data_IF_534995694633
#
_entry.id   IF_534995694633
#
_cell.length_a   1.000
_cell.length_b   1.000
_cell.length_c   1.000
_cell.angle_alpha   90.00
_cell.angle_beta   90.00
_cell.angle_gamma   90.00
#
_symmetry.space_group_name_H-M   'P 1'
#
loop_
_entity.id
_entity.type
_entity.pdbx_description
1 polymer ?
#
# COMPACT_ATOMS: atom_id res chain seq x y z
N UNK A 1 24.06 -1.27 -8.88
CA UNK A 1 23.75 -2.76 -8.68
C UNK A 1 23.22 -3.71 -9.59
N UNK A 2 23.91 -4.34 -10.16
CA UNK A 2 23.85 -5.19 -11.10
C UNK A 2 22.72 -6.38 -10.49
N UNK A 3 21.44 -6.43 -10.85
CA UNK A 3 20.58 -7.89 -10.51
C UNK A 3 21.01 -8.78 -11.11
N UNK A 4 21.39 -9.66 -10.00
CA UNK A 4 21.41 -11.30 -10.67
C UNK A 4 20.19 -11.66 -10.81
N UNK A 5 20.51 -12.31 -11.83
CA UNK A 5 18.86 -13.14 -12.58
C UNK A 5 18.39 -14.08 -11.12
N UNK A 6 17.18 -13.80 -10.68
CA UNK A 6 16.36 -14.55 -10.00
C UNK A 6 15.76 -16.05 -10.63
N UNK A 7 16.31 -16.94 -9.65
CA UNK A 7 15.41 -18.23 -10.04
C UNK A 7 13.71 -18.13 -10.12
N UNK A 8 12.81 -18.69 -11.30
CA UNK A 8 12.11 -18.49 -11.25
C UNK A 8 11.04 -18.92 -9.50
N UNK A 9 10.26 -17.57 -10.06
CA UNK A 9 9.53 -18.24 -8.71
C UNK A 9 8.52 -19.75 -8.06
N UNK A 10 8.70 -20.10 -6.86
CA UNK A 10 8.15 -22.12 -7.21
C UNK A 10 6.67 -21.10 -7.64
N UNK A 11 6.46 -22.47 -8.24
CA UNK A 11 4.93 -22.58 -8.60
C UNK A 11 3.92 -23.43 -7.68
N UNK A 12 2.73 -23.07 -7.80
CA UNK A 12 1.83 -23.91 -7.15
C UNK A 12 1.95 -25.31 -8.26
N UNK A 13 2.03 -26.36 -7.20
CA UNK A 13 2.04 -28.27 -8.04
C UNK A 13 0.55 -28.18 -8.03
N UNK A 14 0.22 -28.24 -9.71
CA UNK A 14 -1.08 -28.87 -9.56
C UNK A 14 -1.54 -30.22 -8.91
N UNK A 15 -2.26 -30.57 -7.93
CA UNK A 15 -2.42 -31.24 -7.36
C UNK A 15 -4.06 -31.59 -7.36
N UNK A 16 -3.80 -32.95 -7.60
CA UNK A 16 -5.23 -33.76 -8.48
C UNK A 16 -6.61 -33.47 -7.73
N UNK A 17 -6.82 -32.55 -6.57
CA UNK A 17 -8.05 -32.34 -5.94
C UNK A 17 -7.90 -30.68 -6.32
N UNK A 18 -9.05 -30.81 -7.01
CA UNK A 18 -9.49 -29.22 -6.89
C UNK A 18 -10.42 -28.33 -6.03
N UNK A 19 -9.83 -28.74 -4.99
CA UNK A 19 -10.68 -28.34 -3.47
C UNK A 19 -9.76 -28.04 -2.35
N UNK A 20 -8.55 -27.44 -2.46
CA UNK A 20 -7.40 -27.24 -1.47
C UNK A 20 -7.76 -25.69 -1.28
N UNK A 21 -9.22 -25.15 -0.62
CA UNK A 21 -9.70 -24.06 -0.20
C UNK A 21 -8.58 -23.19 1.05
N UNK A 22 -7.42 -23.95 0.93
CA UNK A 22 -5.96 -23.08 2.12
C UNK A 22 -5.02 -22.23 1.50
N UNK A 23 -5.08 -22.12 0.45
CA UNK A 23 -4.43 -21.39 -0.66
C UNK A 23 -5.47 -20.18 -0.61
N UNK A 24 -4.88 -19.09 0.11
CA UNK A 24 -5.97 -17.93 0.11
C UNK A 24 -4.61 -16.70 0.01
N UNK A 25 -4.86 -15.52 -0.57
CA UNK A 25 -3.91 -14.22 -0.65
C UNK A 25 -4.19 -13.93 0.96
N UNK A 26 -3.22 -14.51 2.20
CA UNK A 26 -3.09 -13.91 3.35
C UNK A 26 -2.22 -12.79 3.53
N UNK A 27 -2.18 -12.05 4.70
CA UNK A 27 -1.26 -11.29 5.63
C UNK A 27 -0.23 -11.97 5.87
N UNK A 28 1.18 -11.83 6.35
CA UNK A 28 1.83 -12.62 7.01
C UNK A 28 1.72 -12.47 8.34
N UNK A 29 1.58 -13.53 9.27
CA UNK A 29 0.92 -13.59 10.45
C UNK A 29 2.18 -13.14 11.79
N UNK A 30 1.46 -12.84 13.06
CA UNK A 30 2.26 -11.72 13.54
C UNK A 30 3.10 -12.84 14.52
N UNK A 31 4.23 -12.42 14.68
CA UNK A 31 5.57 -12.96 14.78
C UNK A 31 6.43 -13.60 13.36
N UNK A 32 5.67 -13.21 12.24
CA UNK A 32 6.73 -13.72 10.93
C UNK A 32 8.00 -12.36 11.14
N UNK A 33 8.41 -12.98 10.26
CA UNK A 33 9.84 -12.14 9.71
C UNK A 33 10.19 -11.44 8.29
N UNK A 34 10.06 -10.07 8.14
CA UNK A 34 10.22 -9.56 6.72
C UNK A 34 11.52 -9.07 6.79
N UNK A 35 12.63 -9.55 6.27
CA UNK A 35 14.03 -8.64 6.71
C UNK A 35 14.45 -8.79 8.01
N UNK A 36 14.67 -7.81 8.29
CA UNK A 36 14.63 -7.29 9.94
C UNK A 36 13.91 -6.97 10.71
N UNK A 37 12.87 -6.90 10.07
CA UNK A 37 11.72 -6.56 11.02
C UNK A 37 10.86 -7.85 10.93
N UNK A 38 10.15 -7.62 12.77
CA UNK A 38 9.22 -8.88 13.22
C UNK A 38 7.69 -8.05 12.52
N UNK A 39 6.93 -8.68 12.45
CA UNK A 39 5.60 -7.96 12.22
C UNK A 39 5.12 -8.49 13.48
N UNK A 40 4.42 -7.56 14.06
CA UNK A 40 3.32 -7.18 15.18
C UNK A 40 2.20 -7.29 14.42
N UNK A 41 1.47 -6.71 13.77
CA UNK A 41 -0.03 -7.05 13.08
C UNK A 41 -0.09 -6.20 11.72
N UNK A 42 -1.39 -6.54 11.43
CA UNK A 42 -1.80 -5.99 9.96
C UNK A 42 -2.52 -4.91 10.24
N UNK A 43 -2.17 -3.19 9.19
CA UNK A 43 -2.71 -2.34 9.68
C UNK A 43 -3.61 -1.87 8.17
N UNK A 44 -2.97 -2.51 6.90
CA UNK A 44 -3.98 -2.00 5.57
C UNK A 44 -3.56 -3.30 4.82
N UNK A 45 -4.29 -3.76 4.10
CA UNK A 45 -4.26 -4.36 2.92
C UNK A 45 -5.38 -3.81 1.40
N UNK A 46 -4.41 -3.95 0.55
CA UNK A 46 -4.44 -3.26 -0.91
C UNK A 46 -4.72 -4.56 -1.65
N UNK A 47 -4.84 -4.39 -2.79
CA UNK A 47 -4.61 -5.70 -4.06
C UNK A 47 -3.25 -5.53 -4.46
N UNK A 48 -2.04 -4.54 -4.22
CA UNK A 48 -1.36 -4.75 -4.76
C UNK A 48 0.03 -5.08 -3.50
N UNK A 49 -0.90 -4.69 -2.05
CA UNK A 49 -0.02 -5.56 -1.06
C UNK A 49 -0.43 -5.60 0.35
N UNK A 50 0.27 -5.74 1.44
CA UNK A 50 -0.42 -5.32 2.89
C UNK A 50 1.04 -4.04 3.45
N UNK A 51 0.09 -3.38 4.37
CA UNK A 51 1.16 -2.58 5.30
C UNK A 51 0.46 -3.38 6.93
N UNK A 52 2.15 -3.11 7.39
CA UNK A 52 2.25 -4.00 9.07
C UNK A 52 2.64 -3.22 9.79
N UNK A 53 2.48 -3.35 11.11
CA UNK A 53 3.42 -2.63 12.16
C UNK A 53 4.35 -3.37 12.30
N UNK A 54 5.71 -2.83 12.86
CA UNK A 54 6.92 -3.55 13.45
C UNK A 54 6.59 -3.88 14.83
N UNK A 55 6.89 -4.91 15.21
CA UNK A 55 6.96 -5.53 17.01
C UNK A 55 7.24 -4.45 17.90
N UNK A 56 8.46 -3.88 17.60
CA UNK A 56 8.87 -2.49 18.03
C UNK A 56 8.11 -1.60 18.06
N UNK A 57 6.93 -1.37 17.23
CA UNK A 57 5.99 -0.56 16.73
C UNK A 57 6.73 0.60 16.36
N UNK A 58 7.99 0.61 16.04
CA UNK A 58 8.78 2.00 15.36
C UNK A 58 8.82 2.37 14.15
N UNK A 59 8.13 1.42 13.36
CA UNK A 59 8.00 0.73 11.69
C UNK A 59 6.50 0.80 11.14
N UNK A 60 6.60 1.35 10.20
CA UNK A 60 5.43 0.41 9.21
C UNK A 60 6.28 -0.18 8.30
N UNK A 61 5.61 -1.17 8.03
CA UNK A 61 6.23 -2.32 6.39
C UNK A 61 5.34 -2.14 5.86
N UNK A 62 5.73 -2.06 4.29
CA UNK A 62 4.91 -1.71 3.23
C UNK A 62 5.67 -3.44 2.65
N UNK A 63 4.63 -4.57 2.41
CA UNK A 63 4.98 -5.58 1.49
C UNK A 63 4.33 -5.64 0.30
N UNK A 64 4.97 -5.59 -1.07
CA UNK A 64 4.77 -6.06 -2.34
C UNK A 64 3.90 -7.63 -2.33
N UNK A 65 2.68 -7.65 -2.63
CA UNK A 65 1.97 -8.96 -2.75
C UNK A 65 0.89 -8.90 -3.30
N UNK A 66 0.93 -8.76 -4.86
CA UNK A 66 -0.36 -8.29 -5.80
C UNK A 66 -0.95 -9.84 -6.03
N UNK A 67 -2.01 -9.82 -5.20
CA UNK A 67 -3.33 -10.87 -4.72
C UNK A 67 -3.52 -11.28 -6.06
N UNK A 68 -3.50 -10.58 -7.28
CA UNK A 68 -4.02 -11.30 -8.29
C UNK A 68 -3.39 -12.36 -8.97
N UNK A 69 -1.67 -11.96 -8.43
CA UNK A 69 -0.62 -12.88 -9.34
C UNK A 69 -0.70 -13.92 -8.42
N UNK A 70 -0.68 -13.72 -7.22
CA UNK A 70 0.33 -14.61 -6.15
C UNK A 70 -0.42 -14.78 -4.65
N UNK A 71 0.01 -16.07 -4.37
CA UNK A 71 -0.80 -16.59 -2.83
C UNK A 71 0.29 -17.05 -2.00
N UNK A 72 0.19 -17.25 -0.51
CA UNK A 72 1.14 -17.61 0.28
C UNK A 72 1.65 -18.79 0.26
N UNK A 73 2.62 -19.41 0.24
CA UNK A 73 2.81 -20.98 0.88
C UNK A 73 2.14 -21.87 1.97
N UNK A 74 2.47 -22.96 1.77
CA UNK A 74 1.78 -23.83 3.17
C UNK A 74 2.12 -23.02 3.85
N UNK A 75 3.33 -22.58 4.41
CA UNK A 75 4.13 -21.91 5.90
C UNK A 75 3.84 -20.72 5.73
N UNK A 76 3.40 -20.28 5.15
CA UNK A 76 2.42 -18.52 5.32
C UNK A 76 3.23 -17.33 5.24
N UNK A 77 4.61 -17.96 4.40
CA UNK A 77 5.95 -16.98 4.45
C UNK A 77 6.27 -16.17 3.13
N UNK A 78 5.99 -17.53 2.27
CA UNK A 78 6.77 -17.52 0.72
C UNK A 78 5.98 -17.11 -0.74
N UNK A 79 6.08 -16.24 -1.07
CA UNK A 79 5.13 -16.10 -2.08
C UNK A 79 4.75 -17.16 -3.30
N UNK A 80 4.36 -17.46 -3.56
CA UNK A 80 3.62 -18.93 -5.05
C UNK A 80 2.56 -17.67 -6.00
N UNK A 81 3.32 -18.39 -7.12
CA UNK A 81 2.17 -17.59 -8.03
C UNK A 81 1.26 -18.61 -8.60
N UNK A 82 0.10 -17.67 -8.78
CA UNK A 82 -1.47 -19.18 -9.24
C UNK A 82 -0.96 -19.52 -10.61
N UNK A 83 -0.10 -19.04 -11.63
CA UNK A 83 0.40 -19.64 -12.75
C UNK A 83 1.24 -19.39 -13.03
N UNK A 84 2.79 -20.15 -13.86
CA UNK A 84 3.67 -19.83 -14.96
C UNK A 84 3.83 -18.65 -15.37
N UNK A 85 2.80 -18.77 -16.33
CA UNK A 85 2.77 -17.60 -17.13
C UNK A 85 2.89 -15.89 -16.50
N UNK A 86 2.38 -15.84 -15.35
CA UNK A 86 1.97 -14.43 -14.42
C UNK A 86 3.27 -14.09 -14.11
N UNK A 87 4.61 -14.93 -14.24
CA UNK A 87 5.98 -14.72 -13.77
C UNK A 87 6.53 -13.24 -13.98
N UNK A 88 6.21 -12.74 -15.59
CA UNK A 88 6.71 -12.21 -16.32
C UNK A 88 6.61 -10.61 -15.54
N UNK A 89 4.99 -10.62 -15.18
CA UNK A 89 4.38 -9.32 -14.82
C UNK A 89 5.00 -9.60 -13.19
N UNK A 90 4.95 -10.40 -12.52
CA UNK A 90 5.56 -10.35 -11.25
C UNK A 90 6.16 -9.98 -11.44
N UNK A 91 7.56 -10.28 -11.72
CA UNK A 91 8.78 -9.82 -11.58
C UNK A 91 8.75 -7.97 -12.15
N UNK A 92 8.09 -7.91 -13.05
CA UNK A 92 7.89 -6.43 -13.42
C UNK A 92 7.51 -5.50 -12.47
N UNK A 93 6.47 -6.17 -11.57
CA UNK A 93 5.38 -5.55 -10.44
C UNK A 93 6.46 -5.09 -9.53
N UNK A 94 7.41 -6.24 -9.44
CA UNK A 94 8.59 -6.34 -8.22
C UNK A 94 9.51 -5.36 -8.12
N UNK A 95 10.07 -5.20 -9.51
CA UNK A 95 10.98 -4.24 -9.56
C UNK A 95 10.39 -3.13 -9.59
N UNK A 96 9.62 -2.82 -9.73
CA UNK A 96 8.96 -1.27 -9.85
C UNK A 96 8.66 -0.48 -8.33
N UNK A 97 7.96 -1.78 -7.39
CA UNK A 97 7.99 -1.81 -5.99
C UNK A 97 9.17 -1.35 -4.96
N UNK A 98 10.41 -2.06 -6.22
CA UNK A 98 11.88 -1.73 -5.08
C UNK A 98 12.26 -0.48 -5.91
N UNK A 99 11.69 -0.22 -6.62
CA UNK A 99 12.15 1.20 -7.79
C UNK A 99 11.46 2.32 -6.64
N UNK A 100 10.28 2.36 -6.65
CA UNK A 100 9.15 3.16 -5.63
C UNK A 100 9.81 3.25 -4.34
N UNK A 101 10.25 2.51 -3.05
CA UNK A 101 10.31 2.42 -2.07
C UNK A 101 12.00 2.88 -2.47
N UNK A 102 12.83 2.97 -3.38
CA UNK A 102 14.04 3.89 -3.57
C UNK A 102 13.54 5.24 -4.00
N UNK A 103 12.69 5.51 -4.82
CA UNK A 103 12.18 7.19 -4.90
C UNK A 103 11.96 7.91 -3.70
N UNK A 104 10.67 7.06 -2.56
CA UNK A 104 10.39 7.22 -1.53
C UNK A 104 11.56 7.64 -0.47
N UNK A 105 12.78 6.74 -0.38
CA UNK A 105 13.57 6.92 0.32
C UNK A 105 14.83 8.30 0.54
N UNK A 106 14.75 8.95 -0.80
CA UNK A 106 15.03 10.20 -1.30
C UNK A 106 14.19 11.67 -0.93
N UNK A 107 12.67 11.17 -0.42
CA UNK A 107 11.80 12.26 -0.30
C UNK A 107 12.11 12.74 1.71
N UNK A 108 12.48 14.60 1.40
CA UNK A 108 12.64 14.41 3.03
C UNK A 108 10.95 14.98 3.92
N UNK A 109 10.65 13.77 4.68
CA UNK A 109 9.40 13.77 5.27
C UNK A 109 9.39 12.60 6.38
N UNK A 110 8.59 12.43 6.87
CA UNK A 110 8.35 11.77 7.98
C UNK A 110 7.78 10.22 7.83
N UNK A 111 7.34 10.44 6.71
CA UNK A 111 6.61 9.21 5.87
C UNK A 111 8.15 8.70 4.51
N UNK A 112 9.30 9.02 5.07
CA UNK A 112 10.49 8.67 4.24
C UNK A 112 10.84 7.29 4.52
N UNK A 113 10.74 6.49 3.44
CA UNK A 113 11.07 5.01 3.26
C UNK A 113 12.83 4.95 3.98
N UNK A 114 13.23 4.14 5.19
CA UNK A 114 14.39 4.06 5.57
C UNK A 114 15.08 2.67 4.84
N UNK A 115 14.15 1.50 4.98
CA UNK A 115 14.87 0.53 4.20
C UNK A 115 13.90 -0.17 3.26
N UNK A 116 14.53 -1.11 2.12
CA UNK A 116 13.62 -2.10 1.22
C UNK A 116 14.66 -2.63 0.46
N UNK A 117 14.11 -3.86 0.40
CA UNK A 117 14.77 -5.40 -0.08
C UNK A 117 13.99 -5.67 -0.22
N UNK A 118 14.28 -6.96 -1.24
CA UNK A 118 13.37 -8.66 -0.90
C UNK A 118 13.74 -9.26 -0.09
N UNK A 119 12.63 -9.96 0.62
CA UNK A 119 12.50 -11.72 1.36
C UNK A 119 11.60 -12.07 1.11
N UNK A 120 11.50 -13.74 1.36
CA UNK A 120 10.36 -14.34 1.06
C UNK A 120 9.05 -14.37 -0.26
N UNK A 121 10.61 -14.20 -1.11
CA UNK A 121 10.16 -14.11 -2.43
C UNK A 121 9.17 -13.14 -2.71
N UNK A 122 9.39 -11.81 -1.78
CA UNK A 122 8.72 -10.84 -2.36
C UNK A 122 9.61 -9.24 -1.84
N UNK A 123 9.15 -8.70 -2.12
CA UNK A 123 9.69 -7.19 -1.80
C UNK A 123 8.95 -6.25 -0.80
N UNK A 124 9.76 -5.54 0.21
CA UNK A 124 9.03 -4.41 1.40
C UNK A 124 9.94 -3.42 1.54
N UNK A 125 8.97 -2.56 1.44
CA UNK A 125 9.94 -1.36 2.25
C UNK A 125 9.26 -1.04 3.72
N UNK A 126 10.14 -0.25 4.60
CA UNK A 126 10.04 0.17 5.60
C UNK A 126 10.37 1.56 5.88
N UNK A 127 9.30 1.96 6.67
CA UNK A 127 9.14 3.91 7.21
C UNK A 127 9.47 3.85 8.78
N UNK A 128 10.19 4.63 8.77
CA UNK A 128 10.30 4.47 10.47
C UNK A 128 9.15 5.42 10.93
N UNK A 129 8.12 5.10 11.06
CA UNK A 129 6.85 5.97 11.58
C UNK A 129 6.34 4.81 12.82
N UNK A 130 5.69 5.57 14.02
CA UNK A 130 5.18 4.94 14.88
C UNK A 130 3.81 5.27 15.11
N UNK A 131 3.24 4.10 14.38
CA UNK A 131 1.36 5.04 14.00
C UNK A 131 0.56 4.62 15.18
N UNK A 132 -0.05 6.05 15.67
CA UNK A 132 -0.99 5.16 16.99
C UNK A 132 -2.15 4.71 15.88
N UNK A 133 -3.06 5.60 14.89
CA UNK A 133 -3.99 4.78 14.87
C UNK A 133 -3.84 5.35 13.28
N UNK A 134 -4.60 4.71 12.56
CA UNK A 134 -5.39 5.31 11.05
C UNK A 134 -6.17 6.36 10.99
N UNK A 135 -6.94 7.09 9.81
CA UNK A 135 -7.55 7.80 9.84
C UNK A 135 -9.21 7.48 10.10
N UNK A 136 -9.08 6.11 9.13
CA UNK A 136 -10.02 5.19 9.63
C UNK A 136 -10.22 4.99 10.91
N UNK A 137 -9.22 5.06 11.83
CA UNK A 137 -9.33 4.50 13.24
C UNK A 137 -10.30 5.18 13.90
N UNK A 138 -9.91 6.26 13.96
CA UNK A 138 -10.51 7.85 13.81
C UNK A 138 -12.13 7.80 14.07
N UNK A 139 -12.50 7.99 12.36
CA UNK A 139 -13.13 7.90 12.04
C UNK A 139 -14.57 6.87 12.60
N UNK A 140 -14.02 5.83 13.04
CA UNK A 140 -14.87 4.72 13.67
C UNK A 140 -15.36 5.42 15.03
N UNK A 141 -14.66 6.52 15.52
CA UNK A 141 -15.53 7.19 16.77
C UNK A 141 -16.78 8.01 16.46
N UNK A 142 -17.24 8.30 15.50
CA UNK A 142 -18.01 8.82 14.75
C UNK A 142 -18.51 10.68 15.20
N UNK A 143 -17.34 10.96 15.23
CA UNK A 143 -16.75 12.12 15.72
C UNK A 143 -16.02 12.65 14.60
N UNK A 144 -16.78 13.86 14.53
CA UNK A 144 -15.73 14.98 13.52
C UNK A 144 -14.34 15.10 13.96
N UNK A 145 -13.21 15.11 13.18
CA UNK A 145 -11.77 15.93 13.30
C UNK A 145 -12.20 17.12 14.01
N UNK A 146 -11.21 17.38 14.97
CA UNK A 146 -10.97 19.07 15.15
C UNK A 146 -10.46 19.78 13.80
N UNK A 147 -11.09 21.01 13.65
CA UNK A 147 -10.38 21.75 12.69
C UNK A 147 -8.93 22.05 12.68
N UNK A 148 -8.45 22.13 14.00
CA UNK A 148 -6.83 22.26 13.90
C UNK A 148 -6.14 21.09 13.56
N UNK A 149 -6.61 19.96 13.96
CA UNK A 149 -6.15 18.13 13.55
C UNK A 149 -6.37 18.35 11.91
N UNK A 150 -7.32 18.65 11.04
CA UNK A 150 -7.75 18.59 10.23
C UNK A 150 -6.79 19.52 9.17
N UNK A 151 -6.15 20.96 9.91
CA UNK A 151 -5.29 22.19 8.70
C UNK A 151 -4.04 20.84 8.91
N UNK A 152 -3.51 20.42 10.39
CA UNK A 152 -1.95 20.05 10.42
C UNK A 152 -2.20 18.52 9.64
N UNK A 153 -3.03 17.72 9.16
CA UNK A 153 -3.27 16.93 8.77
C UNK A 153 -3.04 17.13 7.22
N UNK A 154 -4.11 17.83 6.80
CA UNK A 154 -4.10 18.23 5.05
C UNK A 154 -2.60 19.72 4.88
N UNK A 155 -2.11 19.66 5.13
CA UNK A 155 -0.95 20.35 5.42
C UNK A 155 0.46 19.48 5.45
N UNK A 156 0.28 18.29 6.22
CA UNK A 156 1.62 17.58 6.40
C UNK A 156 1.44 16.86 4.64
N UNK A 157 -0.18 16.26 4.49
CA UNK A 157 -0.47 15.38 3.42
C UNK A 157 -0.10 16.08 1.91
N UNK A 158 -0.35 17.69 2.27
CA UNK A 158 -0.01 18.31 0.73
C UNK A 158 1.56 18.18 0.90
N UNK A 159 2.27 18.72 1.52
CA UNK A 159 3.64 18.55 1.63
C UNK A 159 4.76 17.43 1.67
N UNK A 160 3.88 15.85 1.75
CA UNK A 160 4.36 14.70 1.03
C UNK A 160 3.82 14.54 -0.41
N UNK A 161 2.45 14.73 -0.74
CA UNK A 161 2.32 14.50 -2.35
C UNK A 161 3.06 15.43 -3.15
N UNK A 162 3.40 16.97 -3.04
CA UNK A 162 4.17 17.70 -3.50
C UNK A 162 5.49 17.02 -4.27
N UNK A 163 6.31 16.37 -2.76
CA UNK A 163 7.84 15.44 -2.73
C UNK A 163 7.34 14.91 -3.80
N UNK A 164 6.33 13.36 -3.63
CA UNK A 164 6.36 12.60 -4.15
C UNK A 164 5.95 12.70 -5.72
N UNK A 165 4.85 14.28 -5.91
CA UNK A 165 4.48 14.60 -6.94
C UNK A 165 5.69 14.80 -8.03
N UNK A 166 6.72 15.51 -7.30
CA UNK A 166 8.16 16.51 -7.61
C UNK A 166 8.84 15.22 -8.31
N UNK A 167 9.29 13.94 -7.76
CA UNK A 167 9.77 12.86 -7.90
C UNK A 167 9.04 11.72 -9.42
N UNK A 168 8.18 12.80 -10.01
CA UNK A 168 6.77 11.80 -10.65
C UNK A 168 6.57 10.54 -10.40
N UNK A 169 5.96 10.39 -8.61
CA UNK A 169 5.16 9.80 -8.25
C UNK A 169 3.61 9.91 -7.88
N UNK A 170 2.56 9.20 -8.09
CA UNK A 170 1.47 9.55 -7.84
C UNK A 170 0.80 8.18 -6.84
N UNK A 171 0.25 8.43 -5.94
CA UNK A 171 -0.35 7.72 -4.75
C UNK A 171 -1.70 6.80 -5.52
N UNK A 172 -1.97 7.65 -5.75
CA UNK A 172 -3.89 6.70 -6.59
C UNK A 172 -4.13 5.76 -5.61
N UNK A 173 -4.10 5.66 -4.34
CA UNK A 173 -4.23 4.81 -3.16
C UNK A 173 -5.19 5.75 -1.98
N UNK A 174 -4.86 6.70 -2.17
CA UNK A 174 -5.44 7.73 -1.05
C UNK A 174 -6.72 7.26 -0.45
N UNK A 175 -6.87 6.65 1.03
CA UNK A 175 -7.74 6.17 1.53
C UNK A 175 -7.61 6.16 3.18
N UNK A 176 -8.77 6.51 3.77
CA UNK A 176 -8.68 6.85 5.59
C UNK A 176 -7.91 5.10 6.00
N UNK A 177 -8.00 3.84 5.61
CA UNK A 177 -6.73 2.85 5.80
C UNK A 177 -5.48 3.41 5.69
N UNK A 178 -5.39 3.83 4.48
CA UNK A 178 -3.80 4.14 3.84
C UNK A 178 -3.06 5.84 4.53
N UNK A 179 -3.62 6.01 5.72
CA UNK A 179 -3.51 7.40 6.09
C UNK A 179 -3.61 7.51 7.78
N UNK A 180 -1.48 7.20 8.38
CA UNK A 180 -1.34 7.21 9.43
C UNK A 180 -0.59 8.07 10.72
N UNK A 181 -1.42 8.28 11.53
CA UNK A 181 -0.90 9.54 12.36
C UNK A 181 -0.21 9.01 13.57
N UNK A 182 0.71 9.06 14.45
CA UNK A 182 1.53 9.30 15.20
C UNK A 182 1.32 10.38 16.30
N UNK A 183 1.61 9.94 17.58
CA UNK A 183 1.22 10.14 18.98
C UNK A 183 2.08 11.61 19.28
N UNK A 184 2.83 12.39 18.27
CA UNK A 184 3.71 13.32 17.79
C UNK A 184 2.89 14.28 16.42
N UNK A 185 1.38 13.84 16.02
CA UNK A 185 0.78 14.62 15.63
C UNK A 185 1.59 14.86 13.85
N UNK A 186 2.66 13.61 13.37
CA UNK A 186 2.83 13.49 11.87
C UNK A 186 2.17 12.68 11.22
N UNK A 187 2.47 12.81 10.31
CA UNK A 187 1.35 11.50 9.16
C UNK A 187 2.32 10.69 8.14
N UNK A 188 1.72 9.46 8.22
CA UNK A 188 2.66 8.90 7.06
C UNK A 188 1.44 8.39 6.00
N UNK A 189 1.39 8.52 4.80
CA UNK A 189 0.45 7.59 3.45
C UNK A 189 1.11 6.60 3.01
N UNK A 190 0.59 5.51 3.34
CA UNK A 190 1.27 4.33 2.78
C UNK A 190 0.41 3.36 1.52
N UNK A 191 1.02 2.55 0.77
CA UNK A 191 -0.01 1.71 -0.29
C UNK A 191 0.08 2.91 -1.50
N UNK A 192 0.93 2.94 -1.82
CA UNK A 192 1.22 3.16 -3.16
C UNK A 192 1.26 2.35 -4.54
N UNK A 193 -0.23 2.93 -5.48
CA UNK A 193 -0.49 1.99 -6.32
C UNK A 193 0.93 1.79 -7.11
N UNK A 194 1.36 0.46 -7.16
CA UNK A 194 2.21 -0.29 -8.19
C UNK A 194 2.08 -0.58 -9.45
N UNK A 195 0.73 -1.15 -9.65
CA UNK A 195 0.28 -1.61 -10.69
C UNK A 195 0.32 -0.99 -11.92
N UNK A 196 0.12 0.63 -11.87
CA UNK A 196 0.06 1.48 -13.10
C UNK A 196 0.70 1.59 -13.74
N UNK A 197 2.06 0.51 -14.15
CA UNK A 197 2.65 1.07 -15.14
C UNK A 197 2.11 -0.49 -15.98
N UNK A 198 1.73 -1.31 -15.98
CA UNK A 198 1.29 -2.74 -16.33
C UNK A 198 -0.09 -3.37 -16.40
N UNK A 199 -1.26 -2.23 -15.55
CA UNK A 199 -2.42 -3.18 -15.81
C UNK A 199 -3.20 -1.85 -15.98
N UNK A 200 -4.35 -1.74 -16.34
CA UNK A 200 -5.60 -0.72 -16.13
C UNK A 200 -5.89 -1.12 -14.63
N UNK A 201 -5.97 0.28 -13.86
CA UNK A 201 -6.21 -0.16 -12.34
C UNK A 201 -7.61 -1.10 -12.37
N UNK A 202 -6.91 -2.24 -11.94
CA UNK A 202 -8.00 -3.44 -11.46
C UNK A 202 -9.19 -2.54 -10.45
N UNK A 203 -10.36 -2.93 -10.88
CA UNK A 203 -11.49 -1.87 -11.06
C UNK A 203 -11.87 -1.83 -9.28
N UNK A 204 -10.90 -2.38 -8.34
CA UNK A 204 -11.88 -2.36 -7.07
C UNK A 204 -10.24 -2.10 -5.79
N UNK A 205 -9.24 -1.82 -5.93
CA UNK A 205 -8.20 -1.50 -4.81
C UNK A 205 -8.42 0.15 -3.98
N UNK A 206 -9.29 0.88 -4.63
CA UNK A 206 -9.76 1.88 -3.77
C UNK A 206 -11.21 1.36 -3.77
N UNK A 207 -11.67 2.09 -2.74
CA UNK A 207 -13.24 2.26 -2.69
C UNK A 207 -13.76 3.45 -3.45
N UNK A 208 -14.65 2.70 -4.08
CA UNK A 208 -15.31 3.56 -5.21
C UNK A 208 -15.25 5.50 -4.61
N UNK A 209 -15.63 5.25 -3.19
CA UNK A 209 -16.21 6.46 -2.65
C UNK A 209 -14.95 7.40 -2.45
N UNK A 210 -13.54 7.48 -2.54
CA UNK A 210 -12.22 8.11 -2.55
C UNK A 210 -11.91 7.94 -4.21
N UNK A 211 -12.55 7.22 -5.01
CA UNK A 211 -11.29 7.24 -6.24
C UNK A 211 -12.06 8.23 -7.02
N UNK A 212 -10.94 9.31 -7.57
CA UNK A 212 -10.81 9.69 -8.59
C UNK A 212 -11.69 9.33 -9.94
N UNK A 213 -12.66 10.54 -10.61
CA UNK A 213 -13.13 9.95 -12.41
C UNK A 213 -12.54 9.55 -13.03
N UNK A 214 -11.47 10.17 -13.34
CA UNK A 214 -10.13 9.76 -14.10
C UNK A 214 -9.88 8.23 -13.70
N UNK A 215 -9.91 8.08 -12.80
CA UNK A 215 -9.31 5.97 -12.71
C UNK A 215 -10.61 5.38 -13.08
N UNK A 216 -11.68 5.85 -13.21
CA UNK A 216 -13.04 5.14 -13.99
C UNK A 216 -12.58 4.81 -15.30
N UNK A 217 -11.85 5.53 -15.80
CA UNK A 217 -12.07 5.79 -17.14
C UNK A 217 -10.77 5.06 -18.10
N UNK A 218 -10.82 4.22 -19.12
CA UNK A 218 -9.83 3.97 -20.07
C UNK A 218 -8.82 5.55 -20.61
N UNK A 219 -9.74 6.29 -20.24
CA UNK A 219 -8.73 7.59 -21.18
C UNK A 219 -8.81 8.84 -20.26
N UNK A 220 -8.92 8.16 -18.88
CA UNK A 220 -8.64 9.12 -17.71
C UNK A 220 -7.11 10.14 -18.10
N UNK A 221 -6.36 10.80 -17.67
CA UNK A 221 -5.59 11.61 -17.85
C UNK A 221 -4.89 11.49 -15.85
N UNK A 222 -4.26 10.94 -15.18
CA UNK A 222 -3.68 10.62 -14.33
C UNK A 222 -2.66 11.43 -14.05
N UNK A 223 -2.87 12.45 -12.86
CA UNK A 223 -2.02 13.39 -12.42
C UNK A 223 -1.60 14.16 -10.84
N UNK A 224 -1.20 15.08 -10.69
CA UNK A 224 -1.39 15.50 -9.15
C UNK A 224 -3.19 15.78 -8.55
N UNK A 225 -3.56 15.95 -9.38
CA UNK A 225 -5.26 16.24 -9.28
C UNK A 225 -6.20 14.90 -8.39
N UNK A 226 -5.33 14.10 -9.25
CA UNK A 226 -6.80 12.15 -8.72
C UNK A 226 -6.19 12.20 -7.43
N UNK A 227 -4.91 12.55 -6.88
CA UNK A 227 -4.73 12.38 -5.57
C UNK A 227 -4.95 13.41 -4.36
N UNK A 228 -5.26 14.72 -5.22
CA UNK A 228 -5.82 15.71 -4.34
C UNK A 228 -7.62 15.21 -4.07
N UNK A 229 -7.96 15.32 -5.55
CA UNK A 229 -9.43 14.60 -5.08
C UNK A 229 -9.77 13.40 -4.33
N UNK A 230 -8.98 12.70 -4.25
CA UNK A 230 -8.99 11.17 -2.98
C UNK A 230 -8.73 12.08 -1.90
N UNK A 231 -7.92 12.97 -1.80
CA UNK A 231 -7.42 13.71 0.21
C UNK A 231 -8.80 14.71 0.18
N UNK A 232 -8.98 15.37 -1.01
CA UNK A 232 -10.65 16.17 -0.55
C UNK A 232 -11.81 15.11 -0.09
N UNK A 233 -11.93 13.88 -0.76
CA UNK A 233 -12.76 12.80 -0.26
C UNK A 233 -12.48 12.29 1.49
N UNK A 234 -11.03 12.11 1.58
CA UNK A 234 -10.88 12.29 2.94
C UNK A 234 -11.37 13.15 3.70
N UNK A 235 -11.30 14.17 3.24
CA UNK A 235 -11.32 15.39 4.30
C UNK A 235 -12.70 15.73 4.54
N UNK A 236 -13.64 15.34 3.49
CA UNK A 236 -15.01 15.46 3.85
C UNK A 236 -16.02 14.27 4.85
N UNK A 237 -15.09 13.13 4.78
CA UNK A 237 -15.55 12.09 5.66
C UNK A 237 -14.77 12.53 6.99
N UNK A 238 -13.89 13.09 7.53
CA UNK A 238 -13.20 13.65 8.13
C UNK A 238 -14.18 14.38 8.81
N UNK A 239 -14.74 15.42 8.18
CA UNK A 239 -15.80 16.65 8.55
C UNK A 239 -17.18 16.54 9.04
N UNK A 240 -17.41 15.58 8.10
CA UNK A 240 -18.80 15.34 8.19
C UNK A 240 -19.33 13.50 8.49
N UNK A 241 -18.29 12.76 8.96
CA UNK A 241 -18.49 11.41 9.27
C UNK A 241 -19.20 10.31 8.63
N UNK A 242 -19.53 10.84 7.27
CA UNK A 242 -20.24 10.51 6.18
C UNK A 242 -19.31 10.32 4.91
N UNK A 243 -19.30 8.65 4.50
CA UNK A 243 -18.60 8.73 3.31
C UNK A 243 -19.08 9.47 2.03
N UNK A 244 -18.21 10.02 1.39
CA UNK A 244 -18.41 10.46 0.03
C UNK A 244 -19.08 9.82 -0.96
N UNK A 245 -19.77 10.54 -1.33
CA UNK A 245 -20.75 9.41 -3.01
C UNK A 245 -19.61 9.32 -3.94
N UNK A 246 -19.63 8.09 -4.07
CA UNK A 246 -19.00 7.78 -5.18
C UNK A 246 -19.00 8.58 -6.74
N UNK A 247 -17.67 8.51 -7.31
CA UNK A 247 -17.49 9.56 -8.37
C UNK A 247 -18.35 8.85 -9.31
N UNK A 248 -19.03 8.93 -9.99
CA UNK A 248 -20.23 8.16 -11.26
C UNK A 248 -19.34 8.13 -12.57
#
# INVERSE_FOLDING_TARGET
MTFKPRPPLRQREPDASDKDDSLSPAPLPPGARLGNFQINRLLASTDSGYTYSSNSGSAIIQEFFPKQLAVRDQDGLALLLWDASLNEDYEQGLKDFLLLGRVLSQIDHAGRVVHYSEDNDSAYYAIKFRPLASVRDLLKTGKPLPEDALKSMLYSALTYLEAAHKAGLFHLEIAPENIFISDNEQLAICGFNTDRFHYPPADKSVPSDYRAPELSTARGRIGPWTDFYALGSVLYECLTCAAPVPSS
#
